data_IF_456689733718
#
_entry.id   IF_456689733718
#
_cell.length_a   1.000
_cell.length_b   1.000
_cell.length_c   1.000
_cell.angle_alpha   90.00
_cell.angle_beta   90.00
_cell.angle_gamma   90.00
#
_symmetry.space_group_name_H-M   'P 1'
#
loop_
_entity.id
_entity.type
_entity.pdbx_description
1 polymer ?
#
# COMPACT_ATOMS: atom_id res chain seq x y z
N UNK A 1 -83.29 -13.88 -34.56
CA UNK A 1 -82.54 -12.64 -34.73
C UNK A 1 -81.80 -12.77 -35.81
N UNK A 2 -81.46 -11.30 -35.96
CA UNK A 2 -80.58 -11.14 -37.27
C UNK A 2 -79.26 -11.46 -36.94
N UNK A 3 -78.52 -12.26 -37.77
CA UNK A 3 -77.23 -12.43 -37.54
C UNK A 3 -76.37 -11.31 -37.68
N UNK A 4 -75.22 -10.85 -36.74
CA UNK A 4 -74.76 -9.86 -37.24
C UNK A 4 -73.15 -10.30 -37.67
N UNK A 5 -73.01 -10.06 -39.29
CA UNK A 5 -71.71 -9.91 -40.17
C UNK A 5 -70.78 -8.86 -40.19
N UNK A 6 -69.75 -9.30 -40.49
CA UNK A 6 -68.49 -8.09 -40.64
C UNK A 6 -68.65 -7.14 -42.05
N UNK A 7 -68.62 -6.15 -41.90
CA UNK A 7 -69.10 -5.37 -43.08
C UNK A 7 -68.02 -5.97 -43.99
N UNK A 8 -68.83 -5.55 -45.28
CA UNK A 8 -68.41 -5.86 -46.98
C UNK A 8 -67.01 -5.21 -47.05
N UNK A 9 -66.55 -4.30 -46.36
CA UNK A 9 -65.15 -4.08 -46.77
C UNK A 9 -64.23 -4.62 -45.60
N UNK A 10 -64.54 -5.45 -44.91
CA UNK A 10 -63.51 -5.82 -43.50
C UNK A 10 -63.40 -4.53 -42.75
N UNK A 11 -62.28 -5.38 -41.54
CA UNK A 11 -61.89 -3.63 -40.67
C UNK A 11 -60.53 -3.71 -41.18
N UNK A 12 -60.51 -2.40 -40.46
CA UNK A 12 -58.78 -1.93 -40.34
C UNK A 12 -58.11 -2.80 -40.09
N UNK A 13 -56.33 -2.76 -40.90
CA UNK A 13 -54.97 -3.61 -40.19
C UNK A 13 -54.93 -3.40 -38.54
N UNK A 14 -54.84 -4.53 -37.98
CA UNK A 14 -54.78 -3.89 -36.74
C UNK A 14 -53.56 -3.95 -36.48
N UNK A 15 -52.74 -3.37 -36.16
CA UNK A 15 -51.38 -3.46 -36.00
C UNK A 15 -50.67 -4.00 -34.52
N UNK A 16 -50.31 -5.28 -34.58
CA UNK A 16 -49.86 -6.19 -34.31
C UNK A 16 -48.45 -6.08 -33.82
N UNK A 17 -47.52 -5.95 -34.44
CA UNK A 17 -46.12 -5.25 -34.12
C UNK A 17 -45.83 -4.27 -33.30
N UNK A 18 -44.39 -3.90 -32.64
CA UNK A 18 -44.58 -3.24 -31.66
C UNK A 18 -43.70 -2.24 -31.83
N UNK A 19 -44.11 -0.91 -32.66
CA UNK A 19 -43.13 -0.31 -33.22
C UNK A 19 -42.33 0.61 -32.24
N UNK A 20 -41.36 0.51 -31.91
CA UNK A 20 -40.06 1.03 -31.16
C UNK A 20 -38.96 1.60 -31.65
N UNK A 21 -38.81 2.70 -32.12
CA UNK A 21 -37.80 3.54 -32.72
C UNK A 21 -36.91 3.63 -32.27
N UNK A 22 -36.05 3.12 -32.70
CA UNK A 22 -33.98 3.16 -32.06
C UNK A 22 -33.75 4.61 -31.73
N UNK A 23 -34.17 5.61 -30.94
CA UNK A 23 -33.53 7.19 -31.03
C UNK A 23 -32.25 7.24 -30.34
N UNK A 24 -31.50 7.96 -30.60
CA UNK A 24 -30.40 8.22 -30.20
C UNK A 24 -28.78 8.15 -31.34
N UNK A 25 -27.42 8.17 -30.44
CA UNK A 25 -26.47 7.81 -31.28
C UNK A 25 -26.36 6.85 -31.17
N UNK A 26 -25.42 6.42 -32.43
CA UNK A 26 -25.08 5.08 -32.38
C UNK A 26 -24.08 4.50 -31.26
N UNK A 27 -23.91 3.62 -31.09
CA UNK A 27 -22.15 3.12 -29.62
C UNK A 27 -20.92 3.87 -30.38
N UNK A 28 -20.95 3.48 -31.49
CA UNK A 28 -19.82 4.06 -32.19
C UNK A 28 -18.99 5.50 -31.61
N UNK A 29 -20.48 6.34 -31.47
CA UNK A 29 -20.41 7.63 -31.70
C UNK A 29 -19.71 8.37 -30.58
N UNK A 30 -20.28 7.91 -29.23
CA UNK A 30 -20.17 7.59 -28.08
C UNK A 30 -18.35 7.37 -27.19
N UNK A 31 -18.15 6.12 -28.09
CA UNK A 31 -17.04 5.81 -27.98
C UNK A 31 -15.38 6.53 -28.62
N UNK A 32 -16.01 7.07 -29.71
CA UNK A 32 -15.22 8.61 -30.18
C UNK A 32 -15.33 9.90 -29.29
N UNK A 33 -16.19 10.15 -29.14
CA UNK A 33 -16.59 11.12 -27.81
C UNK A 33 -15.72 10.60 -26.87
N UNK A 34 -15.92 9.84 -25.84
CA UNK A 34 -14.95 9.46 -24.60
C UNK A 34 -13.92 9.29 -25.18
N UNK A 35 -13.54 8.65 -25.98
CA UNK A 35 -12.02 8.87 -27.13
C UNK A 35 -11.45 9.58 -26.93
N UNK A 36 -12.02 11.07 -27.10
CA UNK A 36 -11.43 12.33 -27.74
C UNK A 36 -11.24 13.66 -26.35
N UNK A 37 -12.31 12.95 -25.42
CA UNK A 37 -12.00 13.87 -24.30
C UNK A 37 -10.79 12.98 -23.49
N UNK A 38 -11.00 12.10 -23.61
CA UNK A 38 -9.80 11.11 -22.73
C UNK A 38 -8.60 11.38 -23.23
N UNK A 39 -8.53 11.50 -24.73
CA UNK A 39 -6.99 11.74 -25.26
C UNK A 39 -6.23 13.31 -25.21
N UNK A 40 -7.30 14.21 -24.92
CA UNK A 40 -7.17 15.73 -24.63
C UNK A 40 -7.07 15.63 -23.20
N UNK A 41 -7.72 15.04 -22.50
CA UNK A 41 -7.18 14.94 -20.82
C UNK A 41 -5.87 14.10 -20.34
N UNK A 42 -5.41 13.63 -21.52
CA UNK A 42 -3.82 12.54 -21.01
C UNK A 42 -2.82 13.65 -22.26
N UNK A 43 -3.34 14.77 -22.84
CA UNK A 43 -2.33 15.63 -23.58
C UNK A 43 -2.14 16.99 -21.93
N UNK A 44 -3.14 17.09 -21.42
CA UNK A 44 -3.10 18.19 -20.13
C UNK A 44 -2.36 17.82 -19.40
N UNK A 45 -2.24 16.23 -18.64
CA UNK A 45 -1.23 16.02 -17.75
C UNK A 45 -0.15 15.90 -18.05
N UNK A 46 0.25 15.17 -19.46
CA UNK A 46 1.92 15.35 -19.90
C UNK A 46 2.20 16.88 -19.63
N UNK A 47 1.38 18.32 -20.15
CA UNK A 47 1.84 18.98 -20.06
C UNK A 47 2.35 19.02 -18.41
N UNK A 48 1.18 19.24 -17.57
CA UNK A 48 1.34 19.56 -16.07
C UNK A 48 2.24 19.18 -15.20
N UNK A 49 2.61 17.49 -16.04
CA UNK A 49 3.53 16.42 -15.41
C UNK A 49 5.17 17.19 -15.66
N UNK A 50 5.24 18.14 -16.39
CA UNK A 50 6.61 18.85 -16.87
C UNK A 50 6.75 20.40 -16.28
N UNK A 51 5.72 20.59 -15.78
CA UNK A 51 6.00 21.92 -14.72
C UNK A 51 6.04 21.48 -13.59
N UNK A 52 5.52 20.38 -12.88
CA UNK A 52 5.91 19.54 -11.73
C UNK A 52 7.23 19.04 -12.04
N UNK A 53 7.89 18.84 -12.46
CA UNK A 53 9.19 18.01 -12.61
C UNK A 53 10.37 19.46 -12.75
N UNK A 54 9.81 20.79 -13.36
CA UNK A 54 10.98 21.69 -13.26
C UNK A 54 10.66 22.04 -11.64
N UNK A 55 9.60 22.72 -11.25
CA UNK A 55 9.36 22.99 -9.58
C UNK A 55 10.12 21.91 -9.03
N UNK A 56 10.02 20.82 -8.97
CA UNK A 56 10.60 20.00 -8.37
C UNK A 56 12.08 20.05 -7.87
N UNK A 57 12.33 20.36 -9.42
CA UNK A 57 13.96 20.38 -9.68
C UNK A 57 14.48 21.62 -8.84
N UNK A 58 13.73 22.99 -9.08
CA UNK A 58 13.71 24.22 -8.47
C UNK A 58 14.13 23.89 -6.50
N UNK A 59 13.01 22.90 -6.72
CA UNK A 59 12.99 22.29 -5.09
C UNK A 59 14.26 21.74 -4.44
N UNK A 60 14.64 20.87 -5.34
CA UNK A 60 15.85 20.29 -5.19
C UNK A 60 17.06 21.44 -5.18
N UNK A 61 17.11 22.05 -6.48
CA UNK A 61 18.19 22.97 -6.20
C UNK A 61 18.28 24.07 -5.12
N UNK A 62 17.07 24.43 -3.89
CA UNK A 62 16.85 24.90 -3.05
C UNK A 62 17.56 24.48 -2.11
N UNK A 63 17.66 23.23 -1.83
CA UNK A 63 17.45 22.03 -0.71
C UNK A 63 19.21 21.98 -0.55
N UNK A 64 19.61 21.77 -1.91
CA UNK A 64 21.22 21.64 -1.90
C UNK A 64 21.86 22.43 -1.66
N UNK A 65 21.58 23.65 -2.08
CA UNK A 65 22.12 25.08 -1.25
C UNK A 65 21.97 25.28 0.13
N UNK A 66 21.43 24.66 0.74
CA UNK A 66 20.44 25.13 2.18
C UNK A 66 21.12 23.54 2.81
N UNK A 67 21.20 22.13 2.54
CA UNK A 67 22.19 21.21 3.27
C UNK A 67 23.53 21.53 3.89
N UNK A 68 24.35 21.96 3.13
CA UNK A 68 25.43 22.43 4.27
C UNK A 68 25.12 22.99 4.88
N UNK A 69 24.59 23.94 5.11
CA UNK A 69 24.79 24.70 6.75
C UNK A 69 23.71 23.82 7.43
N UNK A 70 22.84 23.39 7.40
CA UNK A 70 21.90 22.71 8.15
C UNK A 70 22.69 21.58 9.20
N UNK A 71 23.35 21.03 7.75
CA UNK A 71 24.18 19.80 8.12
C UNK A 71 25.31 20.24 9.74
N UNK A 72 26.21 21.19 9.18
CA UNK A 72 26.97 22.03 10.11
C UNK A 72 26.40 22.42 11.61
N UNK A 73 25.20 22.68 11.15
CA UNK A 73 24.32 23.16 12.48
C UNK A 73 24.02 22.04 13.12
N UNK A 74 23.69 20.70 12.89
CA UNK A 74 23.17 19.55 13.35
C UNK A 74 24.53 18.89 13.81
N UNK A 75 25.39 18.88 13.13
CA UNK A 75 26.56 18.56 13.49
C UNK A 75 27.50 19.28 14.92
N UNK A 76 27.03 20.74 15.07
CA UNK A 76 27.76 20.99 16.15
C UNK A 76 26.71 20.94 17.41
N UNK A 77 25.47 20.66 17.35
CA UNK A 77 24.59 19.93 18.55
C UNK A 77 24.82 18.77 18.88
N UNK A 78 24.93 18.11 17.80
CA UNK A 78 25.62 16.33 18.13
C UNK A 78 26.94 16.62 18.84
N UNK A 79 27.68 17.11 18.45
CA UNK A 79 29.15 17.44 19.18
C UNK A 79 28.60 17.44 20.76
N UNK A 80 28.19 18.78 21.01
CA UNK A 80 27.46 19.37 22.22
C UNK A 80 26.89 17.98 23.08
N UNK A 81 25.86 17.25 22.70
CA UNK A 81 25.26 16.68 23.41
C UNK A 81 26.47 15.73 23.90
N UNK A 82 26.70 14.77 22.82
CA UNK A 82 27.86 13.85 22.76
C UNK A 82 28.78 14.67 24.09
N UNK A 83 29.31 15.23 24.28
CA UNK A 83 30.27 15.67 25.52
C UNK A 83 29.51 16.04 26.81
N UNK A 84 27.99 16.26 26.94
CA UNK A 84 27.85 16.43 27.69
C UNK A 84 27.02 14.92 28.36
N UNK A 85 26.63 13.49 27.43
CA UNK A 85 26.56 12.39 28.04
C UNK A 85 28.21 11.86 28.37
N UNK A 86 29.10 12.39 27.82
CA UNK A 86 30.92 11.20 28.45
C UNK A 86 30.60 12.55 29.60
N UNK A 87 30.42 13.38 29.86
CA UNK A 87 30.73 14.20 31.12
C UNK A 87 29.92 13.76 32.17
N UNK A 88 28.77 13.33 32.10
CA UNK A 88 27.30 12.83 32.90
C UNK A 88 28.18 11.01 33.13
N UNK A 89 28.78 10.48 32.00
CA UNK A 89 29.24 9.24 32.54
C UNK A 89 29.93 8.95 33.37
N UNK A 90 31.10 9.78 32.35
CA UNK A 90 32.41 10.01 33.82
C UNK A 90 32.04 10.47 35.34
N UNK A 91 31.12 11.30 35.80
CA UNK A 91 30.71 11.59 36.95
C UNK A 91 29.75 10.37 38.13
N UNK A 92 28.91 9.78 36.98
CA UNK A 92 28.16 8.17 37.37
C UNK A 92 29.08 7.03 37.48
N UNK A 93 30.11 6.65 36.70
CA UNK A 93 30.76 5.44 36.47
C UNK A 93 32.36 6.22 36.63
N UNK A 94 32.67 7.10 37.12
CA UNK A 94 34.20 7.78 37.20
C UNK A 94 35.45 6.86 36.27
N UNK A 95 35.20 6.64 35.07
CA UNK A 95 35.50 6.44 33.71
C UNK A 95 34.91 6.28 32.13
N UNK A 96 35.46 6.85 31.06
CA UNK A 96 34.46 6.65 30.02
C UNK A 96 35.03 5.37 29.67
N UNK A 97 33.87 4.97 29.25
CA UNK A 97 33.79 3.39 28.48
C UNK A 97 33.44 3.55 26.93
N UNK A 98 34.24 2.77 26.32
CA UNK A 98 34.13 2.29 24.76
C UNK A 98 33.09 1.29 24.57
N UNK A 99 32.01 1.13 24.18
CA UNK A 99 31.73 0.18 23.30
C UNK A 99 31.71 -0.94 22.25
N UNK A 100 33.05 0.13 21.64
CA UNK A 100 33.20 -0.91 19.99
C UNK A 100 34.98 -0.82 20.26
N UNK A 101 35.15 -2.00 20.13
CA UNK A 101 36.78 -1.56 19.83
C UNK A 101 37.32 -1.31 18.54
N UNK A 102 36.61 -0.06 17.69
CA UNK A 102 37.10 -0.07 16.32
C UNK A 102 37.23 1.96 16.58
N UNK A 103 38.03 2.38 16.17
CA UNK A 103 38.24 4.32 16.19
C UNK A 103 37.37 4.45 14.97
N UNK A 104 36.14 3.75 14.49
CA UNK A 104 35.53 4.33 13.76
C UNK A 104 34.10 4.74 13.89
N UNK A 105 34.02 5.79 13.70
CA UNK A 105 32.55 6.62 14.12
C UNK A 105 31.47 5.99 13.46
N UNK A 106 30.14 5.63 14.42
CA UNK A 106 29.03 4.86 14.48
C UNK A 106 28.30 5.87 14.89
N UNK A 107 27.15 6.48 13.92
CA UNK A 107 26.02 7.04 14.21
C UNK A 107 25.51 6.33 15.15
N UNK A 108 24.86 6.99 16.78
CA UNK A 108 24.24 6.41 17.60
C UNK A 108 22.97 5.43 16.91
N UNK A 109 22.94 4.24 17.18
CA UNK A 109 21.48 4.12 16.75
C UNK A 109 20.72 3.77 17.23
N UNK A 110 19.62 5.04 17.52
CA UNK A 110 18.34 4.93 17.91
C UNK A 110 17.20 3.72 17.78
N UNK A 111 17.50 3.07 16.76
CA UNK A 111 16.91 1.97 16.17
C UNK A 111 16.65 1.00 17.67
N UNK A 112 18.13 0.64 17.91
CA UNK A 112 17.92 -0.69 19.09
C UNK A 112 17.05 -0.20 20.21
N UNK A 113 16.48 1.26 20.61
CA UNK A 113 15.98 1.82 21.49
C UNK A 113 14.05 0.97 20.78
N UNK A 114 13.61 1.48 19.77
CA UNK A 114 12.30 1.19 19.36
C UNK A 114 12.04 -0.10 18.83
N UNK A 115 12.87 -0.89 19.16
CA UNK A 115 12.35 -2.39 18.86
C UNK A 115 12.50 -3.10 20.23
N UNK A 116 12.88 -2.45 20.95
CA UNK A 116 12.42 -3.20 22.34
C UNK A 116 11.34 -2.52 23.39
N UNK A 117 11.39 -1.26 23.03
CA UNK A 117 9.94 -0.56 23.47
C UNK A 117 8.70 -1.44 22.57
N UNK A 118 8.58 -1.96 21.19
CA UNK A 118 7.99 -2.20 20.92
C UNK A 118 7.67 -3.79 21.68
N UNK A 119 8.21 -4.77 21.48
CA UNK A 119 8.90 -5.70 21.92
C UNK A 119 8.45 -5.96 23.45
N UNK A 120 8.35 -5.24 24.71
CA UNK A 120 7.32 -4.92 25.75
C UNK A 120 6.83 -4.71 25.54
N UNK A 121 6.01 -3.54 24.66
CA UNK A 121 4.24 -3.48 24.64
C UNK A 121 3.68 -4.90 24.16
N UNK A 122 4.25 -5.41 23.30
CA UNK A 122 3.48 -6.40 22.95
C UNK A 122 3.51 -7.83 23.80
N UNK A 123 4.36 -7.92 24.76
CA UNK A 123 4.12 -9.17 25.73
C UNK A 123 2.92 -8.54 26.70
N UNK A 124 2.56 -7.74 26.97
CA UNK A 124 1.31 -6.98 28.06
C UNK A 124 0.03 -7.27 27.44
N UNK A 125 -0.01 -7.12 26.28
CA UNK A 125 -1.87 -7.36 25.89
C UNK A 125 -2.05 -8.95 25.97
N UNK A 126 -1.80 -9.79 26.11
CA UNK A 126 -1.67 -11.42 25.29
C UNK A 126 -2.43 -11.89 26.66
N UNK A 127 -2.07 -11.13 28.04
CA UNK A 127 -3.55 -11.85 29.01
C UNK A 127 -4.54 -12.09 29.34
N UNK A 128 -5.24 -10.91 28.54
CA UNK A 128 -6.43 -10.58 28.14
C UNK A 128 -7.54 -11.41 27.53
N UNK A 129 -6.39 -12.23 25.81
CA UNK A 129 -7.11 -12.81 25.28
C UNK A 129 -7.36 -14.69 25.47
N UNK A 130 -6.78 -15.11 26.37
CA UNK A 130 -6.96 -16.08 26.60
C UNK A 130 -7.98 -16.83 27.65
N UNK A 131 -8.77 -16.07 28.15
CA UNK A 131 -9.93 -16.58 28.82
C UNK A 131 -10.86 -15.96 28.47
N UNK A 132 -11.04 -15.12 27.38
CA UNK A 132 -12.39 -15.10 26.77
C UNK A 132 -12.52 -16.29 25.60
N UNK A 133 -10.89 -16.39 24.74
CA UNK A 133 -11.45 -17.60 24.17
C UNK A 133 -11.68 -18.98 24.79
N UNK A 134 -10.63 -19.38 25.59
CA UNK A 134 -11.46 -20.62 26.32
C UNK A 134 -12.48 -20.72 26.96
N UNK A 135 -13.49 -19.57 27.17
CA UNK A 135 -15.04 -19.76 27.51
C UNK A 135 -15.55 -19.78 26.20
N UNK A 136 -14.84 -19.01 25.09
CA UNK A 136 -16.31 -19.45 23.76
C UNK A 136 -15.69 -21.14 23.69
N UNK A 137 -14.65 -21.49 23.36
CA UNK A 137 -14.54 -22.87 22.70
C UNK A 137 -15.22 -23.55 24.31
N UNK A 138 -15.02 -23.06 25.37
CA UNK A 138 -16.18 -23.69 26.50
C UNK A 138 -17.54 -24.17 26.17
N UNK A 139 -18.06 -22.70 25.65
CA UNK A 139 -19.19 -22.74 25.28
C UNK A 139 -19.35 -23.51 23.68
N UNK A 140 -18.45 -24.04 22.99
CA UNK A 140 -19.15 -24.25 21.50
C UNK A 140 -18.73 -26.40 22.01
N UNK A 141 -17.69 -26.71 22.97
CA UNK A 141 -17.85 -27.92 22.91
C UNK A 141 -18.93 -28.34 23.69
N UNK A 142 -19.51 -27.30 24.64
CA UNK A 142 -20.69 -28.30 25.89
C UNK A 142 -21.65 -28.46 24.25
N UNK A 143 -22.14 -27.67 23.36
CA UNK A 143 -23.08 -27.68 22.22
C UNK A 143 -22.96 -28.90 21.23
N UNK A 144 -21.74 -29.62 21.14
CA UNK A 144 -21.41 -30.78 20.63
C UNK A 144 -21.45 -31.93 21.08
N UNK A 145 -22.23 -32.23 22.57
CA UNK A 145 -22.19 -33.24 23.15
C UNK A 145 -22.94 -34.14 22.84
N UNK A 146 -22.82 -35.00 21.52
CA UNK A 146 -24.21 -35.72 20.59
C UNK A 146 -23.90 -36.51 19.53
N UNK A 147 -22.28 -37.11 19.44
CA UNK A 147 -22.20 -38.45 18.91
C UNK A 147 -20.54 -39.06 19.03
N UNK A 148 -20.42 -39.62 19.62
CA UNK A 148 -19.35 -40.59 20.34
C UNK A 148 -19.32 -41.71 18.88
N UNK A 149 -18.52 -41.45 17.68
CA UNK A 149 -18.24 -42.68 17.16
C UNK A 149 -16.58 -42.66 17.04
N UNK A 150 -16.12 -43.69 17.47
CA UNK A 150 -15.01 -44.00 17.46
C UNK A 150 -14.44 -44.69 15.67
N UNK A 151 -13.22 -43.73 15.51
CA UNK A 151 -12.92 -44.23 13.97
C UNK A 151 -11.11 -44.18 14.14
N UNK A 152 -10.17 -45.11 14.26
CA UNK A 152 -9.37 -44.99 14.50
C UNK A 152 -8.33 -44.56 14.46
N UNK A 153 -7.06 -44.88 15.13
CA UNK A 153 -5.56 -44.04 14.65
C UNK A 153 -5.23 -45.06 13.59
N UNK A 154 -5.11 -44.05 12.48
CA UNK A 154 -4.39 -44.26 10.87
C UNK A 154 -3.17 -43.01 10.53
N UNK A 155 -1.81 -43.27 10.83
CA UNK A 155 -0.76 -42.80 10.40
C UNK A 155 -0.99 -42.78 9.02
N UNK A 156 -0.91 -41.43 8.05
CA UNK A 156 0.32 -41.11 7.62
C UNK A 156 0.31 -39.92 6.61
N UNK A 157 2.01 -39.04 6.95
CA UNK A 157 2.28 -38.41 5.39
C UNK A 157 1.57 -37.35 5.35
N UNK A 158 3.11 -36.32 6.09
CA UNK A 158 3.59 -35.30 5.12
C UNK A 158 2.78 -34.87 3.89
N UNK A 159 2.48 -33.52 3.77
CA UNK A 159 2.01 -33.04 2.24
C UNK A 159 2.60 -31.55 2.88
N UNK A 160 3.33 -30.98 2.45
CA UNK A 160 3.10 -29.77 1.85
C UNK A 160 4.62 -28.81 1.18
N UNK A 161 4.57 -29.16 0.42
CA UNK A 161 5.18 -28.58 -0.68
C UNK A 161 6.40 -27.29 -0.27
N UNK A 162 7.09 -27.15 -0.40
CA UNK A 162 8.11 -25.91 -0.39
C UNK A 162 7.59 -25.35 -1.34
N UNK A 163 7.57 -23.90 -1.04
CA UNK A 163 7.48 -22.69 -1.79
C UNK A 163 8.77 -21.74 -2.26
N UNK A 164 8.93 -21.67 -3.65
CA UNK A 164 10.35 -21.00 -3.98
C UNK A 164 9.45 -19.77 -3.80
N UNK A 165 10.68 -18.65 -2.63
CA UNK A 165 10.69 -17.15 -2.62
C UNK A 165 11.29 -16.51 -3.48
N UNK A 166 10.49 -15.99 -4.72
CA UNK A 166 10.98 -15.37 -5.75
C UNK A 166 11.57 -13.83 -5.66
N UNK A 167 13.32 -13.96 -5.49
CA UNK A 167 13.85 -12.80 -5.59
C UNK A 167 14.26 -11.87 -6.72
N UNK A 168 13.05 -11.04 -7.34
CA UNK A 168 13.18 -10.35 -8.65
C UNK A 168 13.28 -8.70 -8.06
N UNK A 169 14.58 -8.90 -7.28
CA UNK A 169 15.56 -7.35 -6.92
C UNK A 169 15.50 -6.28 -8.44
N UNK A 170 14.60 -5.86 -9.18
CA UNK A 170 14.65 -5.13 -10.57
C UNK A 170 15.50 -3.59 -9.47
N UNK A 171 16.55 -3.53 -9.69
CA UNK A 171 17.44 -2.29 -9.58
C UNK A 171 17.09 -1.31 -10.66
N UNK A 172 16.29 -0.06 -10.58
CA UNK A 172 16.45 0.75 -11.33
C UNK A 172 17.57 1.40 -12.02
N UNK A 173 17.91 0.79 -13.49
CA UNK A 173 19.27 1.37 -14.18
C UNK A 173 18.84 2.59 -14.43
N UNK A 174 19.05 3.79 -14.03
CA UNK A 174 19.55 5.17 -14.06
C UNK A 174 20.94 4.91 -15.12
N UNK A 175 19.37 5.47 -17.01
CA UNK A 175 20.15 6.23 -17.76
C UNK A 175 20.53 7.36 -17.95
N UNK A 176 21.84 7.45 -17.93
CA UNK A 176 22.18 8.87 -18.24
C UNK A 176 21.60 9.04 -19.67
N UNK A 177 21.31 10.03 -20.00
CA UNK A 177 21.05 10.56 -21.31
C UNK A 177 22.06 11.70 -21.70
N UNK A 178 22.73 11.10 -23.23
CA UNK A 178 23.73 11.63 -23.24
C UNK A 178 23.51 13.08 -24.07
N UNK A 179 24.04 13.87 -23.47
CA UNK A 179 24.42 15.34 -24.69
C UNK A 179 23.04 15.99 -25.15
N UNK A 180 23.22 17.56 -24.72
CA UNK A 180 22.57 18.42 -25.78
C UNK A 180 23.33 19.61 -25.99
N UNK A 181 24.54 19.60 -26.56
CA UNK A 181 25.10 20.88 -26.56
C UNK A 181 24.07 21.77 -27.23
N UNK A 182 23.63 22.94 -26.65
CA UNK A 182 23.44 23.80 -27.64
C UNK A 182 24.29 25.25 -28.09
N UNK A 183 24.55 25.46 -29.02
CA UNK A 183 25.41 26.74 -29.31
C UNK A 183 24.39 27.93 -29.50
#
# INVERSE_FOLDING_TARGET
MPQDLPPTGGYEAVQYRRNIPTRGLKPFWYLVGVGLVMGYGWRQVFIGQREKTEMAREKMWSRIHLTPLLQAEEDRDQVRRYYADLAREKELLGSQSGAYNSDRYVFFPFIICGVVGILSSWTRDWSGLDRSIMEAVGRILRRRGGRRHKVDMGENRMANTSIPVFHRFVRPTFTATPGRTVE
#
